data_IF_132870580088
#
_entry.id   IF_132870580088
#
_cell.length_a   1.000
_cell.length_b   1.000
_cell.length_c   1.000
_cell.angle_alpha   90.00
_cell.angle_beta   90.00
_cell.angle_gamma   90.00
#
_symmetry.space_group_name_H-M   'P 1'
#
loop_
_entity.id
_entity.type
_entity.pdbx_description
1 polymer ?
#
# COMPACT_ATOMS: atom_id res chain seq x y z
N UNK A 1 24.03 -19.64 -33.44
CA UNK A 1 25.15 -18.75 -33.38
C UNK A 1 25.63 -18.65 -31.68
N UNK A 2 26.47 -18.26 -31.22
CA UNK A 2 27.07 -18.48 -29.91
C UNK A 2 26.93 -17.28 -29.54
N UNK A 3 26.26 -16.54 -28.58
CA UNK A 3 26.23 -15.46 -27.72
C UNK A 3 27.43 -15.19 -27.17
N UNK A 4 27.82 -13.61 -26.95
CA UNK A 4 29.02 -13.32 -26.94
C UNK A 4 29.11 -12.50 -25.50
N UNK A 5 28.35 -12.87 -24.91
CA UNK A 5 28.33 -12.89 -23.23
C UNK A 5 27.72 -14.27 -22.51
N UNK A 6 27.72 -14.98 -23.44
CA UNK A 6 27.47 -16.66 -22.61
C UNK A 6 28.44 -16.55 -21.35
N UNK A 7 29.64 -16.58 -21.08
CA UNK A 7 30.30 -16.95 -20.34
C UNK A 7 30.26 -15.84 -18.51
N UNK A 8 29.65 -14.50 -18.98
CA UNK A 8 29.34 -14.14 -17.87
C UNK A 8 27.63 -14.28 -17.30
N UNK A 9 26.78 -14.78 -18.27
CA UNK A 9 25.58 -15.76 -18.04
C UNK A 9 25.41 -16.66 -17.64
N UNK A 10 25.89 -17.86 -17.65
CA UNK A 10 26.04 -19.13 -17.02
C UNK A 10 27.77 -19.80 -17.54
N UNK A 11 27.38 -20.74 -16.75
CA UNK A 11 28.67 -21.81 -16.59
C UNK A 11 27.99 -23.06 -17.80
N UNK A 12 26.96 -23.14 -17.34
CA UNK A 12 26.27 -24.70 -18.42
C UNK A 12 26.54 -24.42 -19.83
N UNK A 13 25.57 -24.78 -20.32
CA UNK A 13 25.00 -25.19 -21.56
C UNK A 13 24.09 -24.35 -22.69
N UNK A 14 22.90 -23.89 -21.93
CA UNK A 14 22.12 -22.62 -21.79
C UNK A 14 21.49 -22.41 -20.03
N UNK A 15 21.14 -21.26 -20.37
CA UNK A 15 20.34 -20.04 -18.74
C UNK A 15 18.70 -20.71 -19.62
N UNK A 16 18.02 -21.36 -18.24
CA UNK A 16 16.66 -21.57 -18.76
C UNK A 16 16.06 -20.42 -17.84
N UNK A 17 15.33 -19.34 -18.30
CA UNK A 17 14.46 -18.37 -17.61
C UNK A 17 12.54 -19.04 -17.84
N UNK A 18 12.63 -18.78 -16.53
CA UNK A 18 10.99 -19.11 -16.08
C UNK A 18 10.58 -17.51 -16.38
N UNK A 19 9.46 -17.66 -17.12
CA UNK A 19 8.58 -16.90 -17.04
C UNK A 19 6.98 -16.72 -16.92
N UNK A 20 6.47 -16.11 -16.08
CA UNK A 20 4.75 -16.45 -15.70
C UNK A 20 4.21 -15.92 -16.63
N UNK A 21 2.81 -16.63 -16.80
CA UNK A 21 2.32 -16.52 -18.11
C UNK A 21 1.28 -15.46 -18.27
N UNK A 22 1.11 -14.79 -16.62
CA UNK A 22 0.78 -13.26 -16.66
C UNK A 22 1.95 -12.10 -16.21
N UNK A 23 3.03 -12.50 -16.58
CA UNK A 23 4.37 -11.62 -16.49
C UNK A 23 4.14 -10.19 -17.69
N UNK A 24 3.26 -10.22 -18.21
CA UNK A 24 2.74 -8.67 -19.34
C UNK A 24 1.66 -7.85 -18.11
N UNK A 25 1.44 -8.27 -17.03
CA UNK A 25 0.81 -7.49 -16.12
C UNK A 25 1.86 -6.75 -15.39
N UNK A 26 2.34 -7.53 -14.71
CA UNK A 26 3.75 -6.86 -13.98
C UNK A 26 4.31 -5.91 -14.82
N UNK A 27 4.86 -6.47 -16.03
CA UNK A 27 5.70 -5.18 -17.27
C UNK A 27 4.99 -3.89 -17.62
N UNK A 28 4.09 -4.23 -17.29
CA UNK A 28 2.80 -2.94 -17.67
C UNK A 28 2.16 -2.24 -16.20
N UNK A 29 2.45 -2.69 -15.34
CA UNK A 29 2.41 -1.92 -14.35
C UNK A 29 4.04 -1.39 -13.54
N UNK A 30 4.86 -2.07 -13.92
CA UNK A 30 6.21 -1.30 -14.04
C UNK A 30 6.51 -0.14 -15.41
N UNK A 31 6.47 -0.37 -15.94
CA UNK A 31 5.70 0.49 -16.76
C UNK A 31 5.33 2.14 -16.73
N UNK A 32 4.28 1.98 -16.41
CA UNK A 32 3.34 3.00 -15.24
C UNK A 32 3.96 3.55 -14.69
N UNK A 33 4.79 3.03 -13.99
CA UNK A 33 5.78 3.88 -12.17
C UNK A 33 6.85 4.37 -12.71
N UNK A 34 7.52 3.87 -14.32
CA UNK A 34 8.57 4.07 -14.59
C UNK A 34 8.15 5.26 -15.81
N UNK A 35 6.92 5.39 -16.18
CA UNK A 35 6.20 6.37 -16.87
C UNK A 35 6.10 7.49 -15.63
N UNK A 36 5.95 7.55 -15.11
CA UNK A 36 5.57 8.39 -13.69
C UNK A 36 5.85 8.10 -11.97
N UNK A 37 7.35 8.42 -11.52
CA UNK A 37 7.88 7.76 -10.99
C UNK A 37 6.91 8.76 -9.71
N UNK A 38 6.30 9.92 -9.97
CA UNK A 38 5.17 10.82 -8.51
C UNK A 38 4.38 10.00 -8.09
N UNK A 39 4.12 8.91 -8.74
CA UNK A 39 2.96 7.81 -8.39
C UNK A 39 3.33 7.02 -6.86
N UNK A 40 4.72 6.74 -6.85
CA UNK A 40 5.18 5.86 -5.44
C UNK A 40 5.14 6.74 -4.16
N UNK A 41 5.81 8.11 -4.54
CA UNK A 41 5.64 8.38 -2.94
C UNK A 41 3.77 8.95 -2.51
N UNK A 42 3.45 9.46 -3.55
CA UNK A 42 1.36 9.49 -3.27
C UNK A 42 1.73 8.51 -2.91
N UNK A 43 1.75 7.20 -3.31
CA UNK A 43 0.69 5.65 -2.70
C UNK A 43 1.56 5.88 -1.31
N UNK A 44 2.46 6.25 -0.92
CA UNK A 44 3.51 5.76 0.46
C UNK A 44 2.53 7.11 1.28
N UNK A 45 2.28 7.96 0.64
CA UNK A 45 1.23 9.25 1.50
C UNK A 45 -0.26 9.12 1.74
N UNK A 46 -0.78 8.24 1.12
CA UNK A 46 -2.22 7.77 0.66
C UNK A 46 -2.46 6.78 1.60
N UNK A 47 -1.50 5.83 1.21
CA UNK A 47 -2.33 4.79 1.38
C UNK A 47 -1.34 3.60 3.17
N UNK A 48 -0.25 4.22 2.76
CA UNK A 48 0.77 3.47 3.81
C UNK A 48 0.88 4.04 5.09
N UNK A 49 0.73 5.44 4.94
CA UNK A 49 0.90 6.10 6.12
C UNK A 49 -0.20 6.75 7.02
N UNK A 50 -1.86 6.15 6.32
CA UNK A 50 -2.43 6.20 7.38
C UNK A 50 -3.07 4.61 7.50
N UNK A 51 -2.37 3.63 6.88
CA UNK A 51 -2.46 1.91 7.41
C UNK A 51 -0.84 1.73 8.46
N UNK A 52 0.19 2.53 8.41
CA UNK A 52 1.01 2.59 9.24
C UNK A 52 0.71 3.62 10.71
N UNK A 53 -0.07 3.95 10.57
CA UNK A 53 -0.80 5.34 11.99
C UNK A 53 -1.70 4.33 12.78
N UNK A 54 -2.77 3.25 11.73
CA UNK A 54 -3.36 2.79 12.43
C UNK A 54 -3.00 1.69 13.13
N UNK A 55 -2.28 0.89 12.72
CA UNK A 55 -1.20 -0.42 12.89
C UNK A 55 0.03 -0.35 14.35
N UNK A 56 0.35 1.20 13.89
CA UNK A 56 1.76 1.63 15.15
C UNK A 56 1.39 2.59 15.97
N UNK A 57 0.59 3.22 15.88
CA UNK A 57 0.00 4.25 16.76
C UNK A 57 -1.30 4.00 16.90
N UNK A 58 -2.25 2.85 16.59
CA UNK A 58 -3.22 2.69 17.53
C UNK A 58 -3.83 1.68 18.11
N UNK A 59 -2.52 1.00 18.01
CA UNK A 59 -2.10 -0.89 18.11
C UNK A 59 -3.01 -1.65 17.55
N UNK A 60 -3.75 -1.26 16.63
CA UNK A 60 -4.45 -2.07 15.91
C UNK A 60 -3.54 -3.16 15.07
N UNK A 61 -2.27 -4.15 15.49
CA UNK A 61 -1.80 -4.77 14.75
C UNK A 61 -2.36 -6.13 14.42
N UNK A 62 -3.15 -6.19 14.95
CA UNK A 62 -4.06 -7.66 15.10
C UNK A 62 -5.61 -7.25 15.42
N UNK A 63 -6.29 -8.87 14.32
CA UNK A 63 -7.79 -8.32 14.65
C UNK A 63 -7.70 -8.94 15.89
N UNK A 64 -8.87 -8.53 17.06
CA UNK A 64 -9.47 -9.00 18.46
C UNK A 64 -10.87 -9.39 17.64
N UNK A 65 -11.13 -9.72 16.38
CA UNK A 65 -12.60 -10.51 16.57
C UNK A 65 -12.14 -11.56 15.30
N UNK A 66 -13.34 -12.53 14.66
CA UNK A 66 -13.18 -13.50 14.32
C UNK A 66 -14.43 -13.20 13.76
N UNK A 67 -14.33 -14.04 12.25
CA UNK A 67 -15.25 -13.45 10.97
C UNK A 67 -15.19 -12.51 10.59
N UNK A 68 -15.62 -12.56 9.03
CA UNK A 68 -15.32 -11.48 8.40
C UNK A 68 -16.27 -10.01 8.20
N UNK A 69 -17.09 -10.65 8.94
CA UNK A 69 -18.40 -8.94 9.36
C UNK A 69 -17.79 -8.56 10.41
N UNK A 70 -17.63 -9.18 11.30
CA UNK A 70 -16.63 -8.93 12.79
C UNK A 70 -15.70 -7.74 12.41
N UNK A 71 -14.50 -8.42 11.76
CA UNK A 71 -13.29 -7.86 11.23
C UNK A 71 -13.22 -6.49 10.49
N UNK A 72 -14.76 -6.49 9.77
CA UNK A 72 -14.95 -5.31 8.79
C UNK A 72 -15.05 -4.46 9.56
N UNK A 73 -16.52 -4.28 10.58
CA UNK A 73 -16.61 -3.80 11.55
C UNK A 73 -15.55 -3.03 12.44
N UNK A 74 -14.44 -4.00 13.12
CA UNK A 74 -13.57 -3.18 13.39
C UNK A 74 -12.32 -2.53 12.71
N UNK A 75 -11.86 -3.03 11.31
CA UNK A 75 -11.70 -1.95 10.67
C UNK A 75 -12.52 -1.05 10.72
N UNK A 76 -13.46 -0.91 10.16
CA UNK A 76 -14.29 0.28 10.14
C UNK A 76 -14.18 1.50 11.20
N UNK A 77 -14.21 1.33 12.68
CA UNK A 77 -14.32 1.60 13.94
C UNK A 77 -12.44 2.52 13.87
N UNK A 78 -11.51 1.68 13.25
CA UNK A 78 -10.19 2.33 13.27
C UNK A 78 -10.18 3.32 12.57
N UNK A 79 -10.53 2.86 11.17
CA UNK A 79 -10.57 4.08 10.20
C UNK A 79 -11.48 5.52 10.68
N UNK A 80 -12.46 5.06 11.38
CA UNK A 80 -13.09 6.33 11.94
C UNK A 80 -12.49 7.03 12.86
N UNK A 81 -11.87 6.09 14.03
CA UNK A 81 -11.17 6.73 14.51
C UNK A 81 -9.84 7.81 14.24
N UNK A 82 -9.07 6.70 13.42
CA UNK A 82 -8.32 7.54 12.44
C UNK A 82 -8.64 8.89 11.58
N UNK A 83 -10.18 8.58 10.76
CA UNK A 83 -10.34 10.03 9.98
C UNK A 83 -10.91 11.11 10.93
N UNK A 84 -11.22 11.17 12.35
CA UNK A 84 -11.64 12.06 12.96
C UNK A 84 -10.21 12.62 13.83
N UNK A 85 -9.47 12.11 14.14
CA UNK A 85 -7.88 12.32 14.64
C UNK A 85 -7.12 13.33 13.19
N UNK A 86 -7.56 13.10 12.30
CA UNK A 86 -7.22 13.40 11.56
C UNK A 86 -8.41 15.06 11.03
N UNK A 87 -9.52 15.21 10.92
CA UNK A 87 -10.30 16.01 11.17
C UNK A 87 -9.78 17.03 12.53
N UNK A 88 -9.87 16.81 13.64
CA UNK A 88 -9.24 17.22 14.45
C UNK A 88 -7.79 18.34 14.11
N UNK A 89 -6.85 17.29 13.61
CA UNK A 89 -5.42 17.65 13.33
C UNK A 89 -5.92 19.04 12.14
N UNK A 90 -6.45 19.18 11.50
CA UNK A 90 -6.59 19.70 10.07
C UNK A 90 -7.41 21.31 10.36
N UNK A 91 -9.14 20.98 11.02
CA UNK A 91 -9.62 21.91 11.22
C UNK A 91 -9.29 22.34 12.74
N UNK A 92 -8.94 21.69 13.56
CA UNK A 92 -9.10 22.49 15.20
C UNK A 92 -10.71 21.65 15.61
N UNK A 93 -10.34 21.40 17.10
CA UNK A 93 -11.51 21.20 17.69
C UNK A 93 -12.83 22.27 17.91
N UNK A 94 -12.26 23.52 18.10
CA UNK A 94 -13.40 24.36 18.37
C UNK A 94 -14.07 24.49 16.58
N UNK A 95 -13.60 24.65 15.79
CA UNK A 95 -14.28 24.80 14.38
C UNK A 95 -15.10 22.97 14.52
N UNK A 96 -14.75 22.15 14.64
CA UNK A 96 -15.33 20.63 14.59
C UNK A 96 -16.41 20.88 15.20
N UNK A 97 -16.50 21.33 16.44
CA UNK A 97 -17.79 20.99 17.57
C UNK A 97 -18.90 22.43 16.65
N UNK A 98 -17.66 23.21 16.42
CA UNK A 98 -19.21 24.67 15.47
C UNK A 98 -19.89 24.01 14.47
N UNK A 99 -19.25 22.99 13.43
CA UNK A 99 -19.82 22.40 12.40
C UNK A 99 -20.84 21.16 13.12
N UNK A 100 -20.87 20.80 13.70
CA UNK A 100 -21.63 19.86 14.36
C UNK A 100 -22.73 20.17 15.69
N UNK A 101 -22.91 21.74 15.65
CA UNK A 101 -23.94 21.99 16.44
C UNK A 101 -24.87 22.83 15.12
N UNK A 102 -24.52 23.16 13.69
CA UNK A 102 -25.07 23.69 13.16
C UNK A 102 -25.81 22.71 12.16
#
# INVERSE_FOLDING_TARGET
>A
MACPIKNKCTTGKERRVRRWEHEAILERAQKRLDDDPSKIPLRSKTVEHPFGTIKAWMGATHFKTKTLPRVSTEIALHVLAYNMMRVMAVLGVPRLIGAMRA
#
